data_IF_668391521797
#
_entry.id   IF_668391521797
#
_cell.length_a   1.000
_cell.length_b   1.000
_cell.length_c   1.000
_cell.angle_alpha   90.00
_cell.angle_beta   90.00
_cell.angle_gamma   90.00
#
_symmetry.space_group_name_H-M   'P 1'
#
loop_
_entity.id
_entity.type
_entity.pdbx_description
1 polymer ?
#
# COMPACT_ATOMS: atom_id res chain seq x y z
N UNK A 1 26.71 12.02 0.73
CA UNK A 1 25.82 11.40 1.84
C UNK A 1 24.73 12.76 1.66
N UNK A 2 23.68 12.65 1.07
CA UNK A 2 22.36 13.00 1.54
C UNK A 2 22.01 13.36 2.68
N UNK A 3 21.16 14.23 3.62
CA UNK A 3 20.69 13.78 4.52
C UNK A 3 19.52 12.99 4.49
N UNK A 4 19.36 11.80 4.67
CA UNK A 4 17.28 11.63 4.53
C UNK A 4 16.78 12.13 4.79
N UNK A 5 15.93 13.08 3.83
CA UNK A 5 14.43 13.66 4.27
C UNK A 5 13.56 12.78 5.39
N UNK A 6 13.79 13.25 6.48
CA UNK A 6 12.69 12.59 7.54
C UNK A 6 11.19 12.86 7.25
N UNK A 7 10.83 11.55 6.43
CA UNK A 7 9.68 11.43 6.40
C UNK A 7 8.84 11.32 7.53
N UNK A 8 8.92 10.81 8.82
CA UNK A 8 8.76 11.26 10.00
C UNK A 8 7.75 11.98 10.25
N UNK A 9 8.29 13.20 9.67
CA UNK A 9 7.53 14.83 10.00
C UNK A 9 6.20 14.79 9.22
N UNK A 10 6.46 13.92 8.01
CA UNK A 10 4.61 13.36 7.44
C UNK A 10 3.68 12.41 7.87
N UNK A 11 4.57 11.48 8.52
CA UNK A 11 3.55 10.60 9.75
C UNK A 11 3.16 11.26 10.91
N UNK A 12 4.03 12.50 11.29
CA UNK A 12 3.80 12.76 12.39
C UNK A 12 2.20 13.69 12.39
N UNK A 13 2.52 14.20 11.16
CA UNK A 13 1.19 15.11 10.42
C UNK A 13 0.12 13.95 10.13
N UNK A 14 -0.17 13.07 9.90
CA UNK A 14 -1.02 12.35 9.41
C UNK A 14 -1.53 11.66 10.76
N UNK A 15 -0.94 11.66 11.83
CA UNK A 15 -1.19 11.37 13.41
C UNK A 15 -2.17 12.81 14.01
N UNK A 16 -1.77 14.21 13.62
CA UNK A 16 -1.97 14.78 14.38
C UNK A 16 -3.70 14.97 13.35
N UNK A 17 -3.96 14.97 12.18
CA UNK A 17 -4.98 14.74 10.97
C UNK A 17 -5.65 14.33 11.80
N UNK A 18 -5.64 13.02 12.04
CA UNK A 18 -6.15 11.45 12.40
C UNK A 18 -7.11 12.09 13.88
N UNK A 19 -6.21 12.54 14.90
CA UNK A 19 -6.54 13.45 16.14
C UNK A 19 -7.21 14.31 16.00
N UNK A 20 -7.14 15.13 15.27
CA UNK A 20 -8.02 15.98 14.89
C UNK A 20 -9.41 16.06 14.00
N UNK A 21 -9.19 14.93 13.24
CA UNK A 21 -10.28 14.40 12.37
C UNK A 21 -11.08 14.16 13.34
N UNK A 22 -10.88 12.93 13.91
CA UNK A 22 -11.63 12.11 14.85
C UNK A 22 -12.14 13.29 16.15
N UNK A 23 -11.53 14.21 16.43
CA UNK A 23 -11.87 14.78 17.72
C UNK A 23 -13.44 15.85 17.05
N UNK A 24 -13.07 16.06 15.86
CA UNK A 24 -14.22 17.21 14.72
C UNK A 24 -15.48 16.02 14.70
N UNK A 25 -15.30 14.97 14.29
CA UNK A 25 -16.11 13.61 14.25
C UNK A 25 -16.82 13.05 15.46
N UNK A 26 -16.77 13.21 16.29
CA UNK A 26 -17.05 13.21 18.09
C UNK A 26 -17.80 14.37 17.92
N UNK A 27 -17.25 15.59 18.02
CA UNK A 27 -18.45 16.38 18.41
C UNK A 27 -19.21 16.82 17.80
N UNK A 28 -19.22 16.06 16.38
CA UNK A 28 -20.47 15.99 15.33
C UNK A 28 -21.46 15.14 15.99
N UNK A 29 -20.94 14.22 16.16
CA UNK A 29 -21.53 13.05 17.18
C UNK A 29 -22.25 13.73 18.08
N UNK A 30 -21.55 13.70 19.19
CA UNK A 30 -21.75 14.48 20.11
C UNK A 30 -23.31 15.58 20.01
N UNK A 31 -23.21 16.66 18.98
CA UNK A 31 -24.20 17.51 18.97
C UNK A 31 -25.56 17.21 17.81
N UNK A 32 -25.38 16.38 17.29
CA UNK A 32 -26.54 15.53 16.51
C UNK A 32 -27.03 14.22 17.11
N UNK A 33 -26.64 13.47 17.98
CA UNK A 33 -26.42 12.51 18.48
C UNK A 33 -26.61 10.92 17.60
N UNK A 34 -26.45 11.70 15.71
CA UNK A 34 -26.68 10.67 14.59
C UNK A 34 -25.59 9.39 14.70
N UNK A 35 -25.88 8.45 14.62
CA UNK A 35 -25.67 6.95 14.79
C UNK A 35 -24.58 6.78 12.99
N UNK A 36 -25.04 7.72 12.05
CA UNK A 36 -24.05 7.81 11.06
C UNK A 36 -22.70 8.42 11.59
N UNK A 37 -22.80 9.69 12.42
CA UNK A 37 -21.83 10.06 12.83
C UNK A 37 -21.10 9.66 13.72
N UNK A 38 -21.62 8.89 14.81
CA UNK A 38 -20.66 7.79 15.54
C UNK A 38 -19.97 6.80 14.69
N UNK A 39 -20.47 6.25 14.04
CA UNK A 39 -20.00 5.07 12.83
C UNK A 39 -18.31 5.94 12.00
N UNK A 40 -18.79 6.99 11.63
CA UNK A 40 -17.86 8.18 11.01
C UNK A 40 -16.56 8.43 12.28
N UNK A 41 -16.65 8.56 13.42
CA UNK A 41 -16.02 8.86 14.24
C UNK A 41 -15.37 7.63 14.65
N UNK A 42 -15.38 6.49 14.62
CA UNK A 42 -15.15 5.09 15.10
C UNK A 42 -14.13 4.47 14.54
N UNK A 43 -14.81 4.81 12.58
CA UNK A 43 -13.61 4.84 11.72
C UNK A 43 -12.30 5.55 11.73
N UNK A 44 -12.27 6.81 12.67
CA UNK A 44 -11.63 7.58 12.78
C UNK A 44 -10.34 7.15 13.31
N UNK A 45 -10.80 5.90 14.38
CA UNK A 45 -9.53 5.61 15.19
C UNK A 45 -8.95 4.37 14.56
N UNK A 46 -9.33 3.67 13.55
CA UNK A 46 -8.89 2.70 12.16
C UNK A 46 -7.97 3.59 12.15
N UNK A 47 -8.18 4.65 11.30
CA UNK A 47 -7.22 5.80 10.61
C UNK A 47 -6.13 6.50 11.71
N UNK A 48 -5.92 6.39 12.84
CA UNK A 48 -5.48 6.84 13.77
C UNK A 48 -4.40 5.40 13.92
N UNK A 49 -4.72 4.21 14.31
CA UNK A 49 -4.30 3.42 14.31
C UNK A 49 -3.36 3.13 13.05
N UNK A 50 -3.55 3.35 11.75
CA UNK A 50 -3.18 2.92 10.45
C UNK A 50 -1.82 3.96 10.78
N UNK A 51 -2.53 5.47 10.95
CA UNK A 51 -0.84 6.40 11.14
C UNK A 51 -0.22 6.54 12.34
N UNK A 52 -0.27 5.35 13.28
CA UNK A 52 0.41 5.03 14.38
C UNK A 52 1.41 3.59 13.83
N UNK A 53 1.17 2.74 13.26
CA UNK A 53 1.70 1.58 11.98
C UNK A 53 2.84 2.41 11.31
N UNK A 54 2.01 3.38 10.27
CA UNK A 54 3.05 4.09 9.52
C UNK A 54 4.07 4.60 10.28
N UNK A 55 4.08 5.45 11.28
CA UNK A 55 5.13 5.54 11.75
C UNK A 55 6.24 4.73 12.39
N UNK A 56 5.62 3.85 13.11
CA UNK A 56 6.33 2.83 13.78
C UNK A 56 6.88 2.14 12.51
N UNK A 57 6.37 1.30 11.46
CA UNK A 57 7.24 1.03 10.04
C UNK A 57 8.27 2.00 9.89
N UNK A 58 7.89 3.40 9.51
CA UNK A 58 8.34 4.33 8.72
C UNK A 58 10.00 4.50 9.72
N UNK A 59 10.14 4.21 11.17
CA UNK A 59 11.35 4.50 12.16
C UNK A 59 11.89 3.42 11.84
N UNK A 60 11.19 2.41 11.71
CA UNK A 60 12.06 0.73 11.69
C UNK A 60 12.96 0.72 10.54
N UNK A 61 12.26 1.11 9.51
CA UNK A 61 12.30 1.48 7.59
C UNK A 61 13.79 2.05 7.67
N UNK A 62 14.01 3.46 8.63
CA UNK A 62 14.87 4.41 8.89
C UNK A 62 15.93 3.51 9.62
N UNK A 63 15.90 2.32 10.13
CA UNK A 63 17.30 2.54 11.15
C UNK A 63 18.40 1.52 9.68
N UNK A 64 19.92 1.49 10.29
CA UNK A 64 20.77 0.96 9.38
C UNK A 64 20.44 -0.27 9.41
N UNK A 65 21.89 -1.08 8.58
CA UNK A 65 21.85 -2.51 8.52
C UNK A 65 22.21 -3.08 9.96
N UNK A 66 22.14 -3.81 10.31
CA UNK A 66 22.47 -4.17 11.91
C UNK A 66 22.88 -6.08 11.48
N UNK A 67 23.74 -6.63 12.33
CA UNK A 67 23.90 -7.83 13.01
C UNK A 67 23.41 -9.16 12.29
N UNK A 68 21.36 -8.65 12.31
CA UNK A 68 20.79 -9.49 11.74
C UNK A 68 20.10 -9.23 10.72
N UNK A 69 20.04 -7.99 10.25
CA UNK A 69 19.57 -7.61 8.66
C UNK A 69 20.39 -7.08 8.02
N UNK A 70 21.51 -7.53 7.37
CA UNK A 70 22.63 -7.37 6.41
C UNK A 70 22.38 -5.90 5.73
N UNK A 71 21.04 -5.97 4.68
CA UNK A 71 20.17 -5.26 3.63
C UNK A 71 19.72 -4.04 4.43
N UNK A 72 19.77 -4.28 5.80
CA UNK A 72 18.85 -3.26 6.82
C UNK A 72 16.87 -3.40 6.26
N UNK A 73 16.42 -2.75 6.81
CA UNK A 73 14.84 -2.76 7.11
C UNK A 73 14.42 -1.98 6.43
N UNK A 74 14.40 -1.65 5.31
CA UNK A 74 13.60 -1.04 4.30
C UNK A 74 12.26 -1.61 4.13
N UNK A 75 12.36 -3.16 4.02
CA UNK A 75 11.25 -3.94 3.91
C UNK A 75 9.97 -3.59 4.93
N UNK A 76 10.51 -2.95 6.05
CA UNK A 76 9.39 -2.79 7.37
C UNK A 76 8.05 -1.89 6.28
N UNK A 77 8.74 -1.00 5.63
CA UNK A 77 7.91 -0.64 4.69
C UNK A 77 6.49 -0.77 4.26
N UNK A 78 6.56 -2.38 3.47
CA UNK A 78 5.49 -3.07 2.74
C UNK A 78 4.59 -3.69 3.78
N UNK A 79 5.23 -3.83 5.23
CA UNK A 79 4.04 -4.57 5.84
C UNK A 79 3.35 -3.21 6.03
N UNK A 80 3.75 -1.88 6.71
CA UNK A 80 2.75 -0.85 7.06
C UNK A 80 1.69 -0.88 5.52
N UNK A 81 1.95 -0.70 4.80
CA UNK A 81 1.04 -0.45 3.20
C UNK A 81 0.49 -1.76 3.49
N UNK A 82 0.73 -2.66 3.53
CA UNK A 82 0.37 -4.01 3.22
C UNK A 82 -1.29 -3.83 4.38
N UNK A 83 -0.70 -3.86 5.56
CA UNK A 83 -1.58 -3.61 6.60
C UNK A 83 -2.52 -2.56 6.59
N UNK A 84 -2.00 -0.95 5.74
CA UNK A 84 -3.42 -0.50 5.51
C UNK A 84 -4.47 -0.70 4.20
N UNK A 85 -3.88 -1.33 3.03
CA UNK A 85 -4.62 -1.87 1.87
C UNK A 85 -5.43 -2.99 2.64
N UNK A 86 -4.98 -3.79 3.03
CA UNK A 86 -6.33 -4.52 3.97
C UNK A 86 -7.83 -3.86 4.40
N UNK A 87 -7.24 -2.69 5.30
CA UNK A 87 -8.12 -1.77 6.16
C UNK A 87 -8.98 -0.73 4.88
N UNK A 88 -8.40 -0.36 3.88
CA UNK A 88 -8.94 -0.21 2.11
C UNK A 88 -9.99 -0.89 2.08
N UNK A 89 -9.56 -1.90 1.54
CA UNK A 89 -10.35 -3.03 1.23
C UNK A 89 -11.29 -3.84 2.52
N UNK A 90 -11.24 -3.66 3.31
CA UNK A 90 -12.40 -3.93 4.44
C UNK A 90 -13.27 -2.76 4.33
N UNK A 91 -13.13 -1.17 3.92
CA UNK A 91 -14.02 -0.25 4.14
C UNK A 91 -14.39 -0.66 2.98
N UNK A 92 -13.50 -0.51 2.06
CA UNK A 92 -14.37 -0.78 0.89
C UNK A 92 -15.52 -1.79 0.61
N UNK A 93 -15.56 -2.77 1.30
CA UNK A 93 -16.24 -3.51 1.13
C UNK A 93 -17.42 -3.68 2.23
N UNK A 94 -17.50 -2.93 3.00
CA UNK A 94 -18.31 -2.76 3.99
C UNK A 94 -19.30 -1.57 3.37
N UNK A 95 -18.96 -0.77 2.62
CA UNK A 95 -19.82 0.34 1.27
C UNK A 95 -20.18 -0.24 0.68
N UNK A 96 -19.74 -1.18 -0.05
CA UNK A 96 -20.20 -2.06 -0.93
C UNK A 96 -21.25 -2.95 -0.57
N UNK A 97 -21.43 -3.42 0.84
CA UNK A 97 -22.37 -4.16 1.82
C UNK A 97 -23.52 -3.38 1.86
N UNK A 98 -22.96 -1.69 2.51
CA UNK A 98 -23.86 -0.86 2.87
C UNK A 98 -24.52 -0.63 1.37
N UNK A 99 -24.11 0.02 0.40
CA UNK A 99 -24.55 0.33 -0.62
C UNK A 99 -25.75 -0.64 -1.49
N UNK A 100 -25.56 -2.20 -1.09
CA UNK A 100 -26.45 -3.48 -1.63
C UNK A 100 -27.70 -3.30 -0.32
N UNK A 101 -27.38 -3.39 0.77
CA UNK A 101 -28.29 -3.38 1.73
C UNK A 101 -29.38 -2.17 1.40
N UNK A 102 -28.91 -1.01 0.98
CA UNK A 102 -29.79 0.43 1.24
C UNK A 102 -30.30 0.39 -0.28
N UNK A 103 -29.67 -0.85 -1.41
CA UNK A 103 -30.73 -0.52 -2.61
C UNK A 103 -31.94 -1.56 -2.43
N UNK A 104 -31.75 -2.87 -1.72
CA UNK A 104 -32.85 -3.55 -0.82
C UNK A 104 -33.85 -2.89 0.08
N UNK A 105 -33.37 -2.13 0.64
CA UNK A 105 -34.14 -1.54 2.00
C UNK A 105 -33.82 -0.11 1.87
N UNK A 106 -34.86 0.85 1.38
CA UNK A 106 -34.73 2.21 0.93
C UNK A 106 -34.96 2.73 2.43
N UNK A 107 -33.50 4.02 2.97
CA UNK A 107 -33.96 4.20 4.35
C UNK A 107 -33.70 5.75 4.28
N UNK A 108 -34.54 6.40 4.40
CA UNK A 108 -34.54 8.20 4.59
C UNK A 108 -33.71 8.21 4.64
N UNK A 109 -32.76 9.45 4.00
CA UNK A 109 -31.43 10.00 4.00
C UNK A 109 -31.42 10.90 5.34
N UNK A 110 -30.02 10.67 6.12
CA UNK A 110 -29.56 12.43 7.10
C UNK A 110 -29.69 13.24 6.73
N UNK A 111 -30.67 14.15 7.41
CA UNK A 111 -31.37 15.51 7.06
C UNK A 111 -29.79 16.22 7.30
N UNK A 112 -30.28 17.38 6.30
CA UNK A 112 -28.93 18.26 6.32
C UNK A 112 -28.66 19.32 7.78
N UNK A 113 -28.11 18.65 8.31
CA UNK A 113 -27.26 19.04 9.89
C UNK A 113 -26.30 19.78 10.03
N UNK A 114 -25.75 19.98 11.05
CA UNK A 114 -24.60 21.19 11.58
C UNK A 114 -23.36 19.96 11.64
N UNK A 115 -23.92 18.62 11.73
CA UNK A 115 -22.78 17.59 11.65
C UNK A 115 -22.25 17.13 10.18
N UNK A 116 -23.10 17.21 8.91
CA UNK A 116 -22.82 17.29 7.90
C UNK A 116 -21.22 18.27 7.20
N UNK A 117 -21.71 19.44 7.73
CA UNK A 117 -20.88 20.39 7.63
C UNK A 117 -19.38 20.42 8.14
N UNK A 118 -19.47 19.65 9.48
CA UNK A 118 -18.28 18.99 10.41
C UNK A 118 -17.34 17.91 9.64
N UNK A 119 -18.30 17.08 9.20
CA UNK A 119 -18.08 15.87 8.55
C UNK A 119 -17.12 16.66 7.03
N UNK A 120 -17.81 17.59 6.38
CA UNK A 120 -17.34 17.68 5.17
C UNK A 120 -15.95 18.61 5.08
N UNK A 121 -15.80 19.24 6.51
CA UNK A 121 -14.64 20.25 6.82
C UNK A 121 -13.44 19.31 6.92
N UNK A 122 -13.74 17.98 8.22
CA UNK A 122 -12.87 16.99 8.41
C UNK A 122 -12.79 16.43 7.23
N UNK A 123 -13.06 16.30 5.44
CA UNK A 123 -12.85 15.60 4.75
C UNK A 123 -11.87 16.62 4.02
N UNK A 124 -12.26 17.79 4.09
CA UNK A 124 -11.29 18.88 3.13
C UNK A 124 -10.17 18.72 3.98
N UNK A 125 -10.11 18.62 5.20
CA UNK A 125 -8.47 18.13 6.00
C UNK A 125 -7.84 17.20 5.66
N UNK A 126 -8.69 16.21 5.39
CA UNK A 126 -7.80 14.63 4.76
C UNK A 126 -7.96 14.85 3.51
N UNK A 127 -8.49 15.25 2.36
CA UNK A 127 -8.07 15.61 1.33
C UNK A 127 -6.87 16.45 0.97
N UNK A 128 -6.71 17.40 1.69
CA UNK A 128 -5.72 18.31 1.48
C UNK A 128 -3.93 17.56 2.06
N UNK A 129 -3.88 16.86 3.39
CA UNK A 129 -3.44 16.57 3.56
C UNK A 129 -2.71 14.89 3.39
N UNK A 130 -4.19 14.05 2.78
CA UNK A 130 -3.31 12.85 1.54
C UNK A 130 -2.97 13.21 0.43
N UNK A 131 -3.15 14.44 0.02
CA UNK A 131 -3.07 14.65 -1.65
C UNK A 131 -1.50 15.27 -1.11
N UNK A 132 -1.00 15.82 -0.11
CA UNK A 132 0.07 15.68 0.54
C UNK A 132 1.32 14.66 0.63
N UNK A 133 0.40 13.80 1.51
CA UNK A 133 0.85 12.62 1.84
C UNK A 133 1.42 11.65 0.26
N UNK A 134 0.42 11.45 -0.41
CA UNK A 134 0.56 10.80 -1.61
C UNK A 134 2.26 11.38 -2.50
N UNK A 135 1.82 12.78 -2.47
CA UNK A 135 2.81 13.47 -3.64
C UNK A 135 4.25 13.51 -2.95
N UNK A 136 4.70 13.41 -1.64
CA UNK A 136 5.67 13.53 -0.92
C UNK A 136 6.28 11.56 -1.22
N UNK A 137 5.54 10.82 -0.75
CA UNK A 137 5.32 9.34 -0.78
C UNK A 137 6.39 9.06 -2.01
N UNK A 138 5.47 9.73 -2.92
CA UNK A 138 5.58 9.08 -4.42
C UNK A 138 7.48 9.86 -4.99
N UNK A 139 7.42 10.58 -4.49
CA UNK A 139 8.75 11.58 -4.46
C UNK A 139 10.09 11.15 -4.02
N UNK A 140 9.42 10.59 -2.40
CA UNK A 140 10.57 9.68 -1.63
C UNK A 140 10.63 8.28 -1.86
N UNK A 141 9.86 7.71 -2.54
CA UNK A 141 9.49 6.14 -2.60
C UNK A 141 9.11 5.53 -1.51
N UNK A 142 8.85 6.09 -0.59
CA UNK A 142 7.89 5.50 0.47
C UNK A 142 6.69 5.13 -0.07
N UNK A 143 6.31 4.00 -0.57
CA UNK A 143 5.15 3.31 -0.28
C UNK A 143 3.96 3.30 0.73
N UNK A 144 4.52 3.28 2.44
CA UNK A 144 4.23 3.67 3.76
C UNK A 144 3.10 4.88 3.28
N UNK A 145 3.94 6.42 3.16
CA UNK A 145 3.11 7.38 2.99
C UNK A 145 1.95 7.79 1.94
N UNK A 146 2.59 6.81 0.64
CA UNK A 146 1.92 7.14 -0.60
C UNK A 146 0.27 6.24 0.05
N UNK A 147 0.73 5.00 0.61
CA UNK A 147 -0.47 4.61 1.31
C UNK A 147 -1.79 5.01 2.23
N UNK A 148 -0.82 5.44 3.44
CA UNK A 148 -1.86 6.25 3.85
C UNK A 148 -2.68 7.27 4.07
N UNK A 149 -1.32 8.28 3.01
CA UNK A 149 -2.34 9.29 1.89
C UNK A 149 -3.69 9.06 0.94
N UNK A 150 -3.07 7.86 0.52
CA UNK A 150 -4.76 7.33 -0.13
C UNK A 150 -5.83 6.78 0.38
N UNK A 151 -5.20 6.24 1.92
CA UNK A 151 -6.58 6.38 2.77
C UNK A 151 -7.25 7.00 3.23
N UNK A 152 -6.43 8.53 3.52
CA UNK A 152 -7.36 10.11 3.73
C UNK A 152 -8.00 10.43 2.13
N UNK A 153 -7.31 10.12 1.68
CA UNK A 153 -8.34 10.31 -0.10
C UNK A 153 -9.64 9.38 -0.33
N UNK A 154 -9.38 8.21 0.35
CA UNK A 154 -10.70 7.45 0.90
C UNK A 154 -11.69 8.44 0.94
N UNK A 155 -11.29 8.32 2.23
CA UNK A 155 -12.16 9.25 3.21
C UNK A 155 -12.99 10.34 2.87
N UNK A 156 -12.47 10.94 1.62
CA UNK A 156 -13.06 12.36 0.79
C UNK A 156 -13.68 11.93 0.27
N UNK A 157 -13.57 10.46 -0.49
CA UNK A 157 -14.39 9.80 -2.10
C UNK A 157 -15.70 9.54 -0.89
N UNK A 158 -15.95 8.91 0.02
CA UNK A 158 -16.78 8.51 1.00
C UNK A 158 -17.69 9.67 1.22
N UNK A 159 -17.08 10.42 2.02
CA UNK A 159 -17.64 12.04 2.34
C UNK A 159 -18.22 12.47 1.27
N UNK A 160 -17.78 12.60 -0.35
CA UNK A 160 -18.33 13.13 -1.81
C UNK A 160 -19.40 11.86 -1.49
N UNK A 161 -19.65 10.88 -1.53
CA UNK A 161 -20.24 10.03 -1.83
C UNK A 161 -22.17 10.33 -1.20
N UNK A 162 -21.70 10.51 0.45
CA UNK A 162 -22.47 10.81 1.33
C UNK A 162 -23.15 12.02 0.91
N UNK A 163 -22.19 13.53 0.86
CA UNK A 163 -22.62 14.71 0.40
C UNK A 163 -23.99 14.36 -1.21
N UNK A 164 -23.46 13.63 -2.19
CA UNK A 164 -23.69 13.55 -3.08
C UNK A 164 -25.13 13.04 -3.11
N UNK A 165 -25.31 11.95 -2.03
CA UNK A 165 -26.52 11.28 -2.24
C UNK A 165 -27.42 12.35 -1.17
N UNK A 166 -27.34 12.63 -0.13
CA UNK A 166 -28.20 13.83 0.23
C UNK A 166 -28.22 14.91 -0.52
N UNK A 167 -27.46 15.58 -1.08
CA UNK A 167 -27.80 16.44 -1.86
C UNK A 167 -28.70 15.87 -3.16
N UNK A 168 -28.25 15.32 -3.56
CA UNK A 168 -28.97 14.03 -4.97
C UNK A 168 -31.09 14.10 -4.10
N UNK A 169 -30.81 13.63 -3.05
CA UNK A 169 -32.32 13.23 -2.72
C UNK A 169 -33.24 14.68 -2.29
N UNK A 170 -32.41 15.52 -1.73
CA UNK A 170 -32.96 16.62 -1.48
C UNK A 170 -33.18 17.70 -2.55
N UNK A 171 -32.69 17.39 -3.91
CA UNK A 171 -33.35 18.31 -5.25
C UNK A 171 -34.26 17.55 -5.90
N UNK A 172 -33.92 16.37 -5.90
CA UNK A 172 -34.88 15.50 -7.29
C UNK A 172 -36.29 14.87 -6.12
N UNK A 173 -35.81 14.21 -5.27
CA UNK A 173 -36.72 13.46 -4.49
C UNK A 173 -36.62 11.72 -4.76
N UNK A 174 -35.66 11.60 -5.62
CA UNK A 174 -35.23 10.18 -6.18
C UNK A 174 -33.98 9.68 -5.15
N UNK A 175 -34.98 8.44 -4.21
CA UNK A 175 -34.10 8.17 -3.39
C UNK A 175 -32.68 7.13 -4.00
N UNK A 176 -33.64 6.45 -5.41
CA UNK A 176 -32.74 5.29 -5.88
C UNK A 176 -31.39 5.73 -6.37
N UNK A 177 -30.96 7.15 -6.69
CA UNK A 177 -29.40 6.93 -7.17
C UNK A 177 -28.50 7.19 -6.32
N UNK A 178 -28.48 7.20 -4.96
CA UNK A 178 -27.52 7.06 -3.95
C UNK A 178 -26.90 5.49 -3.83
N UNK A 179 -27.25 4.52 -3.91
CA UNK A 179 -26.51 3.08 -3.96
C UNK A 179 -25.86 2.92 -4.99
N UNK A 180 -26.07 3.21 -6.14
CA UNK A 180 -25.11 2.97 -7.33
C UNK A 180 -24.02 3.80 -7.48
N UNK A 181 -24.23 5.40 -6.44
CA UNK A 181 -23.08 5.94 -6.88
C UNK A 181 -22.00 5.46 -5.60
N UNK A 182 -22.80 5.09 -4.76
CA UNK A 182 -22.05 4.54 -3.35
C UNK A 182 -21.17 3.01 -3.61
N UNK A 183 -21.49 2.07 -4.74
CA UNK A 183 -21.02 1.37 -5.60
C UNK A 183 -19.89 1.29 -6.02
N UNK A 184 -20.49 2.44 -7.43
CA UNK A 184 -18.88 3.07 -8.02
C UNK A 184 -17.40 3.62 -7.47
N UNK A 185 -18.11 4.42 -6.30
CA UNK A 185 -16.92 4.70 -5.10
C UNK A 185 -16.42 3.77 -4.81
N UNK A 186 -17.42 2.61 -4.16
CA UNK A 186 -16.33 1.69 -3.55
C UNK A 186 -15.81 0.39 -4.42
N UNK A 187 -16.34 0.43 -5.20
CA UNK A 187 -15.33 -0.29 -6.40
C UNK A 187 -13.81 0.58 -6.85
N UNK A 188 -14.43 1.95 -6.73
CA UNK A 188 -12.61 2.28 -7.08
C UNK A 188 -11.67 2.41 -5.83
N UNK A 189 -12.34 2.12 -4.88
CA UNK A 189 -11.61 2.06 -3.49
C UNK A 189 -11.16 0.75 -3.37
N UNK A 190 -11.58 -0.50 -4.12
CA UNK A 190 -10.92 -1.64 -4.37
C UNK A 190 -10.77 -2.20 -5.39
N UNK A 191 -9.81 -1.35 -6.20
CA UNK A 191 -9.16 -1.06 -7.39
C UNK A 191 -8.04 -0.84 -6.48
N UNK A 192 -8.12 0.53 -6.08
CA UNK A 192 -7.19 1.30 -5.58
C UNK A 192 -6.15 0.56 -4.69
N UNK A 193 -7.06 -0.29 -3.30
CA UNK A 193 -6.49 -0.62 -2.09
C UNK A 193 -5.73 -2.55 -3.07
N UNK A 194 -6.65 -3.09 -4.05
CA UNK A 194 -6.14 -4.41 -4.69
C UNK A 194 -4.48 -3.18 -5.65
N UNK A 195 -4.35 -2.68 -5.87
CA UNK A 195 -3.28 -2.14 -6.53
C UNK A 195 -2.24 -2.12 -5.66
N UNK A 196 -2.47 -1.72 -4.37
CA UNK A 196 -1.59 -1.56 -2.77
C UNK A 196 -1.09 -2.78 -2.67
N UNK A 197 -1.58 -3.88 -2.18
CA UNK A 197 -1.49 -4.72 -1.78
C UNK A 197 -0.53 -5.88 -3.09
N UNK A 198 -0.64 -5.59 -4.64
CA UNK A 198 0.01 -6.19 -5.46
C UNK A 198 1.20 -5.96 -5.34
N UNK A 199 1.97 -3.88 -5.38
CA UNK A 199 2.72 -3.37 -4.93
C UNK A 199 3.43 -3.24 -3.76
N UNK A 200 2.62 -3.55 -2.62
CA UNK A 200 3.30 -4.63 -1.45
C UNK A 200 3.85 -5.83 -1.68
N UNK A 201 3.18 -6.96 -2.17
CA UNK A 201 3.54 -8.10 -1.96
C UNK A 201 4.57 -8.18 -3.23
N UNK A 202 4.68 -7.44 -3.92
CA UNK A 202 5.89 -6.81 -5.45
C UNK A 202 7.00 -6.68 -4.22
N UNK A 203 6.71 -5.82 -3.73
CA UNK A 203 8.44 -5.14 -2.79
C UNK A 203 8.73 -5.98 -1.64
N UNK A 204 8.10 -6.83 -1.55
CA UNK A 204 8.30 -8.55 -0.30
C UNK A 204 9.36 -9.10 -1.38
N UNK A 205 8.80 -9.84 -2.74
CA UNK A 205 9.29 -10.36 -3.28
C UNK A 205 10.65 -9.68 -4.61
N UNK A 206 11.15 -9.02 -3.97
CA UNK A 206 12.05 -8.65 -4.58
C UNK A 206 11.45 -7.75 -6.00
N UNK A 207 10.56 -7.45 -6.08
CA UNK A 207 10.83 -6.88 -7.56
C UNK A 207 11.54 -6.04 -8.21
N UNK A 208 11.45 -6.18 -9.63
CA UNK A 208 12.65 -5.13 -10.12
C UNK A 208 12.11 -3.66 -9.88
N UNK A 209 13.14 -3.09 -10.69
CA UNK A 209 12.71 -1.54 -10.52
C UNK A 209 12.25 -1.47 -11.96
N UNK A 210 11.55 0.06 -11.33
CA UNK A 210 10.52 0.49 -12.41
C UNK A 210 11.30 1.08 -14.05
N UNK A 211 10.40 0.68 -14.91
CA UNK A 211 11.22 0.38 -16.35
C UNK A 211 11.76 2.10 -16.48
N UNK A 212 11.55 2.48 -16.37
CA UNK A 212 12.53 4.22 -16.46
C UNK A 212 13.91 3.81 -16.08
N UNK A 213 13.54 3.99 -14.48
CA UNK A 213 14.86 3.53 -13.95
C UNK A 213 15.99 2.21 -14.78
N UNK A 214 15.99 1.16 -14.64
CA UNK A 214 16.19 0.39 -15.53
C UNK A 214 16.80 0.24 -17.52
N UNK A 215 15.49 1.34 -17.72
CA UNK A 215 16.63 1.90 -18.84
C UNK A 215 17.35 3.13 -18.97
N UNK A 216 17.60 3.84 -18.12
CA UNK A 216 18.45 4.68 -17.70
C UNK A 216 19.68 4.02 -17.01
N UNK A 217 20.03 2.62 -16.46
CA UNK A 217 21.06 1.82 -15.91
C UNK A 217 21.36 1.02 -17.19
N UNK A 218 20.75 0.52 -17.88
CA UNK A 218 21.14 0.23 -19.16
C UNK A 218 21.52 1.22 -20.17
N UNK A 219 21.15 2.44 -20.36
CA UNK A 219 21.65 3.19 -21.20
C UNK A 219 23.39 4.04 -20.59
N UNK A 220 23.55 3.85 -19.29
CA UNK A 220 24.30 3.88 -18.51
C UNK A 220 25.34 3.12 -18.83
N UNK A 221 24.90 1.73 -18.99
CA UNK A 221 25.90 0.33 -19.48
C UNK A 221 26.29 0.00 -20.65
N UNK A 222 25.30 0.55 -21.55
CA UNK A 222 25.48 0.70 -22.74
C UNK A 222 27.21 1.91 -23.52
N UNK A 223 27.28 2.43 -22.69
CA UNK A 223 28.53 3.73 -23.38
C UNK A 223 29.95 2.89 -22.36
N UNK A 224 29.43 2.31 -21.45
CA UNK A 224 30.61 1.21 -21.33
C UNK A 224 31.13 0.30 -22.40
N UNK A 225 30.35 -0.56 -23.24
CA UNK A 225 29.97 -1.54 -23.87
C UNK A 225 30.71 -1.11 -25.08
N UNK A 226 30.56 0.32 -25.66
CA UNK A 226 31.13 1.13 -26.51
C UNK A 226 32.67 1.02 -26.56
N UNK A 227 33.11 1.09 -25.01
CA UNK A 227 34.93 0.75 -24.45
C UNK A 227 35.30 -0.63 -24.50
N UNK A 228 34.52 -1.63 -25.31
CA UNK A 228 35.10 -3.10 -25.87
C UNK A 228 35.01 -4.03 -24.05
N UNK A 229 34.02 -3.69 -22.84
CA UNK A 229 33.16 -4.35 -21.93
C UNK A 229 32.25 -4.62 -22.40
N UNK A 230 31.39 -6.14 -21.55
CA UNK A 230 30.59 -6.83 -21.98
C UNK A 230 29.89 -6.89 -20.24
N UNK A 231 28.59 -6.85 -20.36
CA UNK A 231 27.41 -7.07 -19.53
C UNK A 231 26.23 -8.15 -19.45
N UNK A 232 26.54 -9.07 -18.04
CA UNK A 232 25.39 -9.52 -18.37
C UNK A 232 24.69 -10.31 -17.09
N UNK A 233 23.22 -10.94 -16.90
CA UNK A 233 23.08 -11.05 -14.82
C UNK A 233 22.43 -9.67 -14.59
N UNK A 234 21.73 -8.88 -15.23
CA UNK A 234 21.74 -7.84 -14.59
C UNK A 234 20.06 -7.99 -13.89
N UNK A 235 20.00 -8.07 -12.21
CA UNK A 235 19.40 -7.97 -11.68
C UNK A 235 19.32 -6.58 -10.95
N UNK A 236 17.69 -6.63 -10.71
CA UNK A 236 17.60 -5.15 -9.53
C UNK A 236 16.45 -5.93 -9.01
N UNK A 237 16.26 -4.60 -7.90
CA UNK A 237 15.18 -4.63 -6.87
C UNK A 237 15.32 -3.40 -6.15
N UNK A 238 14.27 -3.43 -5.45
CA UNK A 238 13.99 -2.00 -4.18
C UNK A 238 13.73 -2.96 -2.75
N UNK A 239 13.96 -2.18 -1.79
CA UNK A 239 13.33 -2.46 -0.76
C UNK A 239 13.37 -0.48 0.10
N UNK A 240 11.92 -0.54 0.37
CA UNK A 240 11.89 0.63 0.59
C UNK A 240 12.18 1.45 0.01
N UNK A 241 13.08 2.92 0.28
CA UNK A 241 13.96 4.64 -0.81
C UNK A 241 15.21 3.54 -0.95
N UNK A 242 15.49 2.38 -0.53
CA UNK A 242 16.65 1.77 -0.87
C UNK A 242 16.42 0.94 -2.17
N UNK A 243 17.54 0.87 -3.51
CA UNK A 243 17.83 0.07 -4.78
C UNK A 243 18.87 -0.70 -4.30
N UNK A 244 18.44 -1.77 -5.21
CA UNK A 244 19.93 -2.63 -5.48
C UNK A 244 20.09 -3.51 -6.83
N UNK A 245 21.26 -3.18 -7.17
CA UNK A 245 21.83 -3.63 -8.38
C UNK A 245 22.87 -4.62 -8.19
N UNK A 246 22.86 -5.95 -8.95
CA UNK A 246 23.86 -6.80 -9.39
C UNK A 246 24.24 -6.80 -10.94
N UNK A 247 25.35 -7.12 -11.41
CA UNK A 247 25.42 -7.29 -12.27
C UNK A 247 26.73 -7.59 -12.97
N UNK A 248 27.53 -9.15 -13.93
CA UNK A 248 28.19 -9.69 -14.15
C UNK A 248 28.68 -8.37 -15.14
N UNK A 249 30.29 -8.03 -14.86
CA UNK A 249 31.20 -7.33 -15.52
C UNK A 249 32.18 -8.48 -16.48
N UNK A 250 31.68 -8.23 -17.74
CA UNK A 250 33.01 -8.90 -18.94
C UNK A 250 34.19 -8.29 -18.85
N UNK A 251 35.52 -8.25 -18.34
CA UNK A 251 36.12 -7.75 -18.93
C UNK A 251 37.60 -8.91 -19.77
N UNK A 252 38.38 -7.87 -20.70
CA UNK A 252 39.91 -9.20 -21.48
C UNK A 252 40.49 -9.47 -19.99
N UNK A 253 40.38 -10.96 -20.00
CA UNK A 253 41.14 -11.83 -19.14
C UNK A 253 42.75 -11.62 -18.54
N UNK A 254 43.60 -10.91 -19.86
CA UNK A 254 44.78 -10.06 -19.38
C UNK A 254 45.17 -8.87 -18.76
N UNK A 255 44.10 -8.39 -18.19
CA UNK A 255 43.45 -7.48 -17.22
C UNK A 255 44.19 -7.53 -15.81
N UNK A 256 44.82 -6.22 -15.48
CA UNK A 256 45.29 -6.86 -13.66
C UNK A 256 43.62 -6.41 -13.31
N UNK A 257 43.34 -7.34 -11.85
CA UNK A 257 42.48 -6.78 -11.39
C UNK A 257 41.92 -5.81 -10.61
N UNK A 258 43.27 -4.96 -10.56
CA UNK A 258 43.12 -3.65 -10.49
C UNK A 258 42.69 -2.31 -11.39
N UNK A 259 43.35 -2.66 -12.48
CA UNK A 259 42.34 -2.22 -13.99
C UNK A 259 40.72 -2.70 -13.87
N UNK A 260 40.20 -3.47 -13.90
CA UNK A 260 39.30 -4.28 -13.73
C UNK A 260 38.46 -3.66 -12.89
N UNK A 261 38.94 -3.50 -11.48
CA UNK A 261 38.50 -2.88 -9.98
C UNK A 261 38.32 -1.56 -10.55
N UNK A 262 39.09 -0.74 -11.21
CA UNK A 262 39.16 0.70 -11.74
C UNK A 262 37.84 1.33 -12.17
N UNK A 263 37.54 0.35 -13.18
CA UNK A 263 36.41 0.24 -14.25
C UNK A 263 35.46 0.21 -13.56
N UNK A 264 35.03 -0.99 -12.49
CA UNK A 264 33.87 -1.52 -11.67
C UNK A 264 33.69 -0.06 -11.14
N UNK A 265 34.50 0.60 -10.16
CA UNK A 265 34.31 1.65 -9.39
C UNK A 265 33.91 2.96 -10.64
N UNK A 266 34.40 3.15 -11.47
CA UNK A 266 33.62 3.96 -12.26
C UNK A 266 32.37 3.93 -12.70
N UNK A 267 32.01 2.51 -13.34
CA UNK A 267 30.36 2.52 -13.34
C UNK A 267 29.64 2.22 -11.97
N UNK A 268 30.35 2.17 -10.90
CA UNK A 268 29.28 2.00 -10.03
C UNK A 268 28.97 3.60 -9.47
N UNK A 269 30.08 4.63 -9.32
CA UNK A 269 30.19 6.22 -9.40
C UNK A 269 28.97 6.39 -10.34
N UNK A 270 29.15 6.33 -11.83
CA UNK A 270 28.35 6.80 -12.43
C UNK A 270 26.90 6.36 -12.30
N UNK A 271 26.62 5.37 -12.11
CA UNK A 271 25.15 5.06 -11.47
C UNK A 271 24.77 5.24 -9.98
N UNK A 272 25.43 5.53 -9.55
CA UNK A 272 25.23 5.91 -8.09
C UNK A 272 24.82 7.01 -8.30
N UNK A 273 26.07 8.38 -9.44
CA UNK A 273 25.34 9.37 -9.57
C UNK A 273 24.26 9.56 -10.14
N UNK A 274 23.47 8.32 -10.90
CA UNK A 274 21.78 8.21 -12.16
C UNK A 274 20.72 8.37 -11.09
N UNK A 275 21.28 7.07 -10.14
CA UNK A 275 19.92 6.70 -9.29
C UNK A 275 19.95 6.93 -7.34
N UNK A 276 19.42 7.61 -7.02
CA UNK A 276 19.75 7.64 -5.22
C UNK A 276 19.78 6.80 -4.67
N UNK A 277 20.11 6.40 -3.48
CA UNK A 277 20.39 5.02 -2.75
C UNK A 277 20.62 3.92 -3.46
N UNK A 278 21.04 3.64 -4.58
CA UNK A 278 21.49 2.54 -5.49
C UNK A 278 22.86 2.22 -4.62
N UNK A 279 22.23 0.71 -4.03
CA UNK A 279 23.70 -0.06 -4.57
C UNK A 279 24.18 -0.68 -5.25
N UNK A 280 25.54 -0.72 -5.75
CA UNK A 280 26.15 -1.91 -6.83
C UNK A 280 26.91 -2.89 -6.33
N UNK A 281 26.37 -4.17 -6.98
CA UNK A 281 27.05 -5.27 -6.75
C UNK A 281 28.20 -5.85 -7.84
N UNK A 282 29.15 -5.95 -8.49
CA UNK A 282 29.48 -6.21 -9.77
C UNK A 282 30.23 -7.69 -9.42
N UNK A 283 30.26 -8.14 -10.43
CA UNK A 283 31.02 -9.22 -10.55
C UNK A 283 32.05 -9.53 -11.65
N UNK A 284 33.00 -9.69 -11.92
CA UNK A 284 33.59 -9.47 -12.18
C UNK A 284 34.65 -10.55 -13.08
N UNK A 285 34.56 -10.57 -14.57
CA UNK A 285 34.73 -12.12 -15.00
C UNK A 285 35.35 -11.71 -16.22
N UNK A 286 36.74 -12.64 -16.52
CA UNK A 286 37.11 -12.61 -18.08
C UNK A 286 35.96 -13.09 -19.39
N UNK A 287 35.99 -12.02 -20.33
CA UNK A 287 35.45 -12.23 -21.37
C UNK A 287 35.58 -13.54 -22.34
N UNK A 288 37.14 -13.83 -22.39
CA UNK A 288 37.38 -14.96 -23.26
C UNK A 288 37.06 -16.33 -22.58
N UNK A 289 36.43 -16.44 -21.13
CA UNK A 289 36.09 -17.69 -20.23
C UNK A 289 34.59 -18.11 -20.39
N UNK A 290 34.61 -18.98 -21.12
CA UNK A 290 33.14 -19.99 -21.75
C UNK A 290 32.49 -20.06 -20.46
N UNK A 291 32.95 -20.33 -19.30
CA UNK A 291 32.27 -20.49 -17.57
C UNK A 291 31.45 -18.82 -17.66
N UNK A 292 32.22 -17.97 -17.90
CA UNK A 292 31.39 -16.70 -17.53
C UNK A 292 29.99 -16.96 -17.99
N UNK A 293 29.72 -17.32 -19.43
CA UNK A 293 28.34 -17.27 -20.03
C UNK A 293 27.27 -18.80 -19.32
N UNK A 294 27.64 -19.86 -18.60
CA UNK A 294 27.58 -20.69 -18.19
C UNK A 294 26.03 -20.97 -17.22
N UNK A 295 26.25 -19.71 -16.22
CA UNK A 295 25.05 -19.10 -14.99
C UNK A 295 23.74 -19.04 -15.91
N UNK A 296 23.39 -18.94 -16.85
CA UNK A 296 22.26 -18.24 -17.21
C UNK A 296 21.16 -19.23 -17.38
N UNK A 297 20.18 -18.77 -16.56
CA UNK A 297 18.46 -18.93 -17.08
C UNK A 297 18.34 -17.08 -17.86
N UNK A 298 18.09 -16.86 -18.76
CA UNK A 298 17.70 -15.52 -19.66
C UNK A 298 16.69 -15.10 -19.12
N UNK A 299 17.27 -13.70 -18.89
CA UNK A 299 16.22 -12.32 -18.76
C UNK A 299 14.89 -12.80 -19.29
N UNK A 300 13.53 -12.69 -19.18
CA UNK A 300 12.99 -12.05 -19.45
C UNK A 300 12.70 -11.04 -20.40
N UNK A 301 13.42 -10.64 -21.95
CA UNK A 301 13.38 -9.43 -23.15
C UNK A 301 12.00 -8.48 -22.70
N UNK A 302 10.99 -9.27 -22.29
CA UNK A 302 9.42 -8.53 -22.62
C UNK A 302 8.80 -8.99 -21.15
N UNK A 303 7.85 -8.09 -20.87
CA UNK A 303 6.64 -9.11 -19.80
C UNK A 303 6.45 -10.48 -20.33
N UNK A 304 5.87 -11.55 -19.53
CA UNK A 304 5.60 -12.62 -20.24
C UNK A 304 4.05 -11.87 -20.94
N UNK A 305 4.00 -12.63 -22.39
CA UNK A 305 3.18 -12.00 -23.25
C UNK A 305 1.90 -13.25 -22.86
N UNK A 306 0.80 -12.77 -22.06
CA UNK A 306 -0.28 -13.15 -21.59
C UNK A 306 -0.85 -14.80 -22.90
N UNK A 307 0.09 -15.66 -23.17
CA UNK A 307 -0.03 -16.53 -23.93
C UNK A 307 -1.35 -17.27 -22.94
N UNK A 308 -2.62 -17.41 -23.20
CA UNK A 308 -3.68 -18.24 -22.62
C UNK A 308 -2.91 -19.39 -22.47
N UNK A 309 -2.53 -20.27 -21.31
CA UNK A 309 -2.22 -21.41 -21.26
C UNK A 309 -2.86 -22.97 -21.39
N UNK A 310 -2.35 -23.44 -22.69
CA UNK A 310 -2.48 -24.76 -23.23
C UNK A 310 -3.37 -25.26 -22.21
N UNK A 311 -4.09 -26.07 -22.28
CA UNK A 311 -5.14 -26.91 -21.30
C UNK A 311 -4.86 -27.18 -20.53
N UNK A 312 -4.56 -27.74 -19.50
CA UNK A 312 -4.08 -28.62 -18.20
C UNK A 312 -4.29 -30.12 -18.98
N UNK A 313 -3.16 -30.99 -18.61
CA UNK A 313 -3.04 -32.17 -18.90
C UNK A 313 -3.72 -32.83 -17.41
N UNK A 314 -4.36 -33.47 -17.65
CA UNK A 314 -5.85 -33.87 -16.74
C UNK A 314 -5.42 -33.94 -15.49
N UNK A 315 -5.43 -33.11 -14.49
CA UNK A 315 -5.29 -33.54 -13.04
C UNK A 315 -6.68 -33.54 -12.75
N UNK A 316 -6.51 -34.42 -11.48
CA UNK A 316 -7.84 -35.39 -10.96
C UNK A 316 -8.76 -33.84 -10.30
N UNK A 317 -10.06 -34.17 -10.04
CA UNK A 317 -11.05 -33.26 -9.62
C UNK A 317 -10.60 -33.03 -7.67
N UNK A 318 -9.65 -32.17 -7.72
CA UNK A 318 -9.59 -31.86 -5.98
C UNK A 318 -11.16 -31.05 -5.84
N UNK A 319 -12.00 -31.45 -5.06
CA UNK A 319 -12.83 -30.76 -4.52
C UNK A 319 -12.51 -29.93 -3.49
N UNK A 320 -12.89 -28.15 -4.17
CA UNK A 320 -12.69 -27.10 -2.94
C UNK A 320 -13.80 -26.83 -1.71
N UNK A 321 -13.29 -27.18 -0.79
CA UNK A 321 -14.37 -26.94 -0.16
C UNK A 321 -13.85 -25.57 0.25
N UNK A 322 -14.70 -24.52 0.37
CA UNK A 322 -14.40 -22.68 0.49
C UNK A 322 -14.41 -22.69 2.00
N UNK A 323 -13.03 -22.72 2.54
CA UNK A 323 -12.67 -21.78 3.61
C UNK A 323 -12.59 -20.83 3.87
N UNK A 324 -13.61 -19.63 4.57
CA UNK A 324 -13.22 -18.68 4.62
C UNK A 324 -11.74 -17.93 4.92
N UNK A 325 -11.69 -16.19 4.50
CA UNK A 325 -10.84 -15.43 4.49
C UNK A 325 -10.11 -15.32 6.20
N UNK A 326 -10.76 -15.98 7.27
CA UNK A 326 -9.95 -16.39 8.29
C UNK A 326 -8.89 -17.45 8.44
N UNK A 327 -8.89 -18.36 7.52
CA UNK A 327 -7.80 -19.56 7.44
C UNK A 327 -6.52 -18.96 6.98
N UNK A 328 -6.38 -17.83 6.04
CA UNK A 328 -5.47 -17.65 5.44
C UNK A 328 -4.46 -16.66 6.47
N UNK A 329 -5.06 -16.01 7.94
CA UNK A 329 -4.38 -15.24 8.17
C UNK A 329 -3.21 -16.27 9.78
N UNK A 330 -4.07 -17.99 9.49
CA UNK A 330 -3.53 -18.68 10.40
C UNK A 330 -2.30 -19.62 10.00
N UNK A 331 -2.30 -19.58 8.83
CA UNK A 331 -0.77 -20.08 8.01
C UNK A 331 0.24 -19.66 7.67
N UNK A 332 0.36 -18.00 7.71
CA UNK A 332 1.48 -16.82 7.90
C UNK A 332 1.94 -17.23 9.47
N UNK A 333 0.96 -17.59 10.20
CA UNK A 333 2.01 -17.87 11.65
C UNK A 333 3.74 -18.76 11.81
N UNK A 334 3.31 -19.34 10.95
CA UNK A 334 4.77 -20.59 11.37
C UNK A 334 6.19 -19.95 10.50
N UNK A 335 6.75 -19.37 11.70
CA UNK A 335 8.31 -19.30 11.11
C UNK A 335 8.73 -18.02 10.55
N UNK A 336 9.22 -16.82 11.19
CA UNK A 336 10.86 -16.05 12.07
C UNK A 336 10.11 -15.47 13.19
N UNK A 337 11.41 -16.47 13.42
CA UNK A 337 12.03 -16.42 14.91
C UNK A 337 12.69 -15.38 15.36
N UNK A 338 12.37 -14.51 16.22
CA UNK A 338 12.92 -13.69 16.85
C UNK A 338 12.67 -12.01 16.60
N UNK A 339 11.71 -11.66 16.47
CA UNK A 339 11.14 -10.50 16.83
C UNK A 339 9.76 -11.07 17.09
N UNK A 340 9.66 -10.16 19.12
CA UNK A 340 8.89 -9.92 19.44
C UNK A 340 7.81 -8.81 19.09
N UNK A 341 7.27 -9.35 17.90
CA UNK A 341 6.04 -7.91 18.05
C UNK A 341 4.72 -9.17 18.26
N UNK A 342 4.66 -9.05 19.19
CA UNK A 342 3.38 -9.69 19.54
C UNK A 342 2.08 -9.96 19.08
N UNK A 343 1.49 -11.11 18.95
CA UNK A 343 0.35 -11.72 18.23
C UNK A 343 -0.87 -10.80 18.72
N UNK A 344 -0.70 -10.16 20.00
CA UNK A 344 -1.48 -8.93 20.20
C UNK A 344 -1.66 -7.60 19.40
N UNK A 345 -0.35 -7.51 17.96
CA UNK A 345 -0.75 -6.84 17.09
C UNK A 345 -1.84 -7.12 16.02
N UNK A 346 -1.74 -8.24 15.71
CA UNK A 346 -2.56 -9.02 14.82
C UNK A 346 -3.90 -9.35 15.26
N UNK A 347 -3.79 -9.57 16.86
CA UNK A 347 -4.99 -9.71 17.39
C UNK A 347 -5.96 -8.31 17.78
N UNK A 348 -5.23 -7.45 18.27
CA UNK A 348 -5.66 -6.04 17.89
C UNK A 348 -6.13 -5.84 16.15
N UNK A 349 -5.41 -5.63 15.94
CA UNK A 349 -5.64 -5.55 14.08
C UNK A 349 -6.70 -6.37 13.91
N UNK A 350 -6.83 -7.73 13.93
CA UNK A 350 -8.23 -8.40 13.79
C UNK A 350 -9.66 -7.83 14.89
N UNK A 351 -9.03 -7.68 16.00
CA UNK A 351 -10.06 -7.15 16.74
C UNK A 351 -10.38 -5.85 16.71
N UNK A 352 -9.90 -4.99 16.07
CA UNK A 352 -10.28 -3.30 15.88
C UNK A 352 -11.07 -3.59 14.37
N UNK A 353 -10.36 -4.69 13.16
CA UNK A 353 -11.42 -4.88 12.24
C UNK A 353 -12.63 -5.72 12.53
N UNK A 354 -13.01 -7.27 13.61
CA UNK A 354 -13.68 -7.67 13.60
C UNK A 354 -14.50 -6.78 14.46
N UNK A 355 -14.17 -5.82 15.41
CA UNK A 355 -15.12 -4.62 16.48
C UNK A 355 -15.40 -3.62 15.73
N UNK A 356 -15.22 -3.42 14.58
CA UNK A 356 -15.25 -2.21 14.12
C UNK A 356 -16.88 -3.00 12.66
N UNK A 357 -16.82 -4.28 12.05
CA UNK A 357 -17.56 -4.76 11.78
C UNK A 357 -18.95 -5.49 12.21
N UNK A 358 -18.79 -5.78 14.07
CA UNK A 358 -19.69 -6.02 14.96
C UNK A 358 -20.01 -4.72 15.45
N UNK A 359 -19.42 -4.06 15.64
CA UNK A 359 -19.93 -2.51 16.24
C UNK A 359 -21.13 -1.87 14.66
N UNK A 360 -20.56 -1.57 14.09
CA UNK A 360 -21.96 -0.92 12.81
C UNK A 360 -23.14 -2.23 12.69
N UNK A 361 -22.80 -3.68 12.35
CA UNK A 361 -23.84 -4.66 12.80
C UNK A 361 -24.59 -4.43 14.01
N UNK A 362 -24.32 -3.95 15.02
CA UNK A 362 -25.01 -3.81 16.24
C UNK A 362 -25.72 -2.53 16.23
N UNK A 363 -25.24 -1.51 15.74
CA UNK A 363 -26.05 -0.43 15.59
C UNK A 363 -27.09 -0.33 14.54
N UNK A 364 -26.44 -0.42 13.50
CA UNK A 364 -27.70 -1.16 12.54
C UNK A 364 -28.90 -1.92 13.20
N UNK A 365 -28.64 -3.11 13.80
CA UNK A 365 -29.78 -3.53 14.47
C UNK A 365 -30.00 -2.78 15.65
N UNK A 366 -29.59 -1.84 16.69
CA UNK A 366 -30.24 -1.08 17.13
C UNK A 366 -31.38 0.09 16.96
N UNK A 367 -30.99 0.77 15.35
CA UNK A 367 -32.20 1.22 14.98
C UNK A 367 -32.71 0.85 14.51
N UNK A 368 -32.78 -0.45 13.85
CA UNK A 368 -34.17 -0.93 13.74
C UNK A 368 -35.48 -1.44 14.54
N UNK A 369 -34.55 -1.57 15.96
CA UNK A 369 -35.82 -1.45 17.13
C UNK A 369 -36.59 -0.29 17.31
N UNK A 370 -35.63 1.03 17.53
CA UNK A 370 -35.79 2.18 18.21
C UNK A 370 -37.00 2.71 17.48
N UNK A 371 -36.84 2.46 16.00
CA UNK A 371 -37.98 2.67 15.25
C UNK A 371 -39.42 1.82 15.21
N UNK A 372 -39.58 0.57 15.30
CA UNK A 372 -40.39 -0.31 16.13
C UNK A 372 -40.79 0.19 17.56
N UNK A 373 -40.29 0.86 18.54
CA UNK A 373 -41.13 1.41 19.54
C UNK A 373 -41.81 2.29 19.58
N UNK A 374 -41.67 3.38 18.54
CA UNK A 374 -42.25 4.73 18.23
C UNK A 374 -43.33 4.24 17.63
N UNK A 375 -43.58 3.52 17.27
CA UNK A 375 -45.22 3.30 16.27
C UNK A 375 -46.34 2.37 16.71
N UNK A 376 -46.30 2.41 18.18
CA UNK A 376 -47.45 1.97 19.07
C UNK A 376 -48.07 3.03 19.53
#
# INVERSE_FOLDING_TARGET
MTRPYSLTRYAWLSIFVAIFTMAVKAAAYRVTGSVGLLSDALESIVNLSAAVVALAMLRLSAQPADARHHFGHGKAEYFASGFEGVLILVAAGAILFAAWDRYLHPHELAELDLGLGLSVAAAVVNGLVGWLLVSVGRKAGSIVLEADGKHLLTDVWTSIGVVCGVAAAGLTGWHDFDPGVAALVGLNIVWTGAGLIRRTIAGLLDASLPLEENLKIRGILETFRERGVGFHDLRTRQSGAHRFMSVHLLVPGAWTVQAAHDLAEEIEAELGGALANLTVVTHIEPIEDPASFGHHEPFPETAPEVTNPHPPQTARPLRLKIASVAGAALLLGGGVAGVVVSGVWLDLALAAVLFGFVLILAVQRRGGRQRKAGRQ
#
